data_IF_467899734004
#
_entry.id   IF_467899734004
#
_cell.length_a   1.000
_cell.length_b   1.000
_cell.length_c   1.000
_cell.angle_alpha   90.00
_cell.angle_beta   90.00
_cell.angle_gamma   90.00
#
_symmetry.space_group_name_H-M   'P 1'
#
loop_
_entity.id
_entity.type
_entity.pdbx_description
1 polymer ?
#
# COMPACT_ATOMS: atom_id res chain seq x y z
N UNK A 1 -11.67 -35.49 11.05
CA UNK A 1 -10.06 -34.68 10.24
C UNK A 1 -11.07 -33.05 10.75
N UNK A 2 -10.21 -31.91 11.24
CA UNK A 2 -10.43 -31.03 11.47
C UNK A 2 -9.60 -30.29 9.86
N UNK A 3 -10.39 -29.75 8.91
CA UNK A 3 -10.14 -28.98 7.55
C UNK A 3 -9.82 -27.62 8.58
N UNK A 4 -8.59 -27.50 8.27
CA UNK A 4 -8.28 -25.85 8.59
C UNK A 4 -7.73 -25.32 6.97
N UNK A 5 -8.89 -24.48 6.98
CA UNK A 5 -8.41 -23.53 5.57
C UNK A 5 -6.76 -23.76 5.19
N UNK A 6 -6.08 -23.44 4.27
CA UNK A 6 -5.05 -23.06 4.25
C UNK A 6 -4.61 -21.33 4.57
N UNK A 7 -3.59 -20.87 5.45
CA UNK A 7 -3.56 -19.94 5.74
C UNK A 7 -3.28 -18.89 3.79
N UNK A 8 -4.34 -17.54 3.99
CA UNK A 8 -4.26 -16.80 2.96
C UNK A 8 -2.67 -16.32 3.11
N UNK A 9 -2.28 -16.28 4.00
CA UNK A 9 -0.87 -15.14 4.24
C UNK A 9 0.34 -16.65 3.48
N UNK A 10 0.27 -18.32 3.15
CA UNK A 10 1.26 -18.45 2.85
C UNK A 10 1.67 -18.29 1.50
N UNK A 11 0.28 -18.17 0.63
CA UNK A 11 0.78 -17.88 -0.74
C UNK A 11 1.17 -16.29 -0.86
N UNK A 12 1.33 -15.55 0.46
CA UNK A 12 2.30 -14.30 -0.04
C UNK A 12 3.72 -14.48 0.72
N UNK A 13 4.28 -15.48 0.81
CA UNK A 13 5.59 -15.60 1.58
C UNK A 13 6.42 -15.02 0.66
N UNK A 14 6.34 -15.52 -0.57
CA UNK A 14 7.14 -15.33 -1.79
C UNK A 14 7.58 -14.04 -1.87
N UNK A 15 6.35 -13.14 -1.97
CA UNK A 15 6.37 -11.52 -1.86
C UNK A 15 7.30 -11.11 -0.42
N UNK A 16 6.97 -11.22 0.92
CA UNK A 16 8.24 -11.39 1.90
C UNK A 16 9.45 -11.26 1.64
N UNK A 17 9.41 -12.52 1.10
CA UNK A 17 11.07 -12.99 0.96
C UNK A 17 11.24 -14.18 -0.45
N UNK A 18 11.54 -13.89 -1.52
CA UNK A 18 11.56 -14.09 -2.58
C UNK A 18 12.90 -15.77 -2.81
N UNK A 19 13.69 -15.24 -1.65
CA UNK A 19 14.91 -16.00 -1.43
C UNK A 19 14.76 -17.42 -0.30
N UNK A 20 13.67 -17.39 0.17
CA UNK A 20 13.35 -18.74 0.88
C UNK A 20 12.33 -19.32 0.52
N UNK A 21 11.63 -19.30 -0.23
CA UNK A 21 10.10 -20.01 -0.37
C UNK A 21 10.45 -21.07 -1.19
N UNK A 22 9.53 -22.27 -1.00
CA UNK A 22 9.21 -23.49 -1.92
C UNK A 22 8.16 -22.90 -3.14
N UNK A 23 9.18 -23.18 -3.87
CA UNK A 23 8.30 -23.00 -5.42
C UNK A 23 6.92 -23.91 -5.73
N UNK A 24 7.50 -25.10 -5.02
CA UNK A 24 6.27 -26.16 -4.70
C UNK A 24 4.87 -25.57 -4.52
N UNK A 25 5.38 -25.20 -3.86
CA UNK A 25 3.91 -24.57 -2.86
C UNK A 25 2.92 -23.28 -3.75
N UNK A 26 3.61 -22.84 -4.76
CA UNK A 26 3.48 -21.84 -5.09
C UNK A 26 2.42 -22.17 -6.54
N UNK A 27 1.45 -21.83 -6.59
CA UNK A 27 0.18 -21.44 -7.81
C UNK A 27 0.71 -20.80 -8.90
N UNK A 28 2.10 -21.22 -9.08
CA UNK A 28 2.18 -20.02 -10.07
C UNK A 28 2.36 -20.99 -11.78
N UNK A 29 2.46 -20.13 -12.91
CA UNK A 29 2.48 -20.73 -14.35
C UNK A 29 3.94 -20.64 -14.24
N UNK A 30 4.43 -21.37 -15.71
CA UNK A 30 5.31 -21.81 -16.00
C UNK A 30 6.54 -20.29 -15.84
N UNK A 31 5.87 -19.06 -16.69
CA UNK A 31 6.50 -18.16 -16.70
C UNK A 31 7.22 -17.60 -15.57
N UNK A 32 5.80 -17.11 -13.97
CA UNK A 32 6.17 -16.77 -13.22
C UNK A 32 6.91 -17.60 -11.90
N UNK A 33 6.90 -19.35 -12.50
CA UNK A 33 7.96 -20.04 -11.58
C UNK A 33 9.53 -20.05 -12.49
N UNK A 34 9.46 -19.87 -13.15
CA UNK A 34 10.84 -19.55 -14.07
C UNK A 34 11.48 -18.05 -13.93
N UNK A 35 10.93 -17.04 -13.48
CA UNK A 35 11.29 -16.03 -12.97
C UNK A 35 11.63 -15.93 -11.44
N UNK A 36 10.83 -16.83 -10.42
CA UNK A 36 11.26 -16.42 -9.59
C UNK A 36 12.18 -17.35 -8.83
N UNK A 37 12.32 -18.32 -9.77
CA UNK A 37 13.77 -19.39 -9.70
C UNK A 37 14.92 -18.47 -10.24
N UNK A 38 15.07 -17.45 -11.46
CA UNK A 38 16.06 -17.03 -11.65
C UNK A 38 16.15 -16.09 -11.06
N UNK A 39 15.40 -14.98 -10.00
CA UNK A 39 15.38 -14.31 -8.95
C UNK A 39 15.98 -14.34 -7.46
N UNK A 40 15.66 -15.88 -7.12
CA UNK A 40 16.11 -16.49 -6.21
C UNK A 40 17.55 -16.57 -5.93
N UNK A 41 17.97 -17.07 -7.67
CA UNK A 41 19.69 -17.53 -7.32
C UNK A 41 20.48 -16.14 -7.67
N UNK A 42 19.56 -14.79 -8.00
CA UNK A 42 20.39 -13.48 -8.20
C UNK A 42 20.85 -12.95 -6.88
N UNK A 43 22.32 -12.90 -6.81
CA UNK A 43 22.89 -12.28 -5.22
C UNK A 43 23.14 -10.63 -5.26
N UNK A 44 22.77 -10.49 -6.36
CA UNK A 44 22.93 -9.06 -6.79
C UNK A 44 21.43 -8.07 -6.22
N UNK A 45 20.17 -9.16 -6.55
CA UNK A 45 18.93 -8.78 -5.85
C UNK A 45 18.76 -9.40 -4.73
N UNK A 46 19.16 -10.00 -3.81
CA UNK A 46 19.35 -10.30 -2.38
C UNK A 46 20.26 -9.58 -1.63
N UNK A 47 21.33 -8.41 -2.49
CA UNK A 47 21.98 -7.77 -1.69
C UNK A 47 20.55 -6.52 -1.90
N UNK A 48 20.15 -6.11 -2.71
CA UNK A 48 19.14 -4.87 -2.84
C UNK A 48 17.98 -5.15 -1.70
N UNK A 49 17.54 -6.47 -1.59
CA UNK A 49 16.60 -6.72 -0.97
C UNK A 49 16.95 -6.62 0.79
N UNK A 50 18.69 -6.62 1.24
CA UNK A 50 18.45 -6.67 2.35
C UNK A 50 18.91 -5.13 2.69
N UNK A 51 18.91 -3.69 1.29
CA UNK A 51 19.32 -2.41 1.47
C UNK A 51 17.61 -1.38 1.81
N UNK A 52 16.94 -2.35 0.93
CA UNK A 52 15.55 -1.11 0.14
C UNK A 52 14.36 -1.97 1.02
N UNK A 53 13.41 -0.61 0.81
CA UNK A 53 12.34 -1.25 1.36
C UNK A 53 11.35 -2.46 0.39
N UNK A 54 10.44 -3.16 0.74
CA UNK A 54 9.98 -4.08 0.43
C UNK A 54 9.21 -3.67 -1.17
N UNK A 55 8.61 -2.42 -1.00
CA UNK A 55 7.99 -1.75 -2.22
C UNK A 55 9.08 -1.38 -3.59
N UNK A 56 10.26 -0.86 -2.94
CA UNK A 56 10.99 -0.24 -3.71
C UNK A 56 12.07 -1.66 -3.82
N UNK A 57 12.21 -2.77 -3.60
CA UNK A 57 12.42 -4.07 -4.20
C UNK A 57 12.10 -4.19 -5.40
N UNK A 58 10.74 -4.14 -5.10
CA UNK A 58 10.08 -5.24 -6.07
C UNK A 58 9.44 -4.02 -7.55
N UNK A 59 9.63 -2.62 -7.10
CA UNK A 59 9.67 -2.04 -8.22
C UNK A 59 11.25 -1.87 -9.06
N UNK A 60 12.16 -2.13 -8.51
CA UNK A 60 13.33 -2.08 -9.09
C UNK A 60 13.34 -3.68 -10.07
N UNK A 61 13.08 -4.91 -9.56
CA UNK A 61 12.87 -6.39 -9.84
C UNK A 61 12.00 -5.98 -11.17
N UNK A 62 11.07 -4.70 -11.69
CA UNK A 62 10.43 -5.02 -12.25
C UNK A 62 11.10 -4.68 -13.83
N UNK A 63 11.97 -4.34 -14.20
CA UNK A 63 12.79 -3.94 -15.04
C UNK A 63 13.48 -5.26 -15.62
N UNK A 64 13.66 -6.39 -14.74
CA UNK A 64 14.32 -7.67 -15.51
C UNK A 64 12.91 -8.71 -15.51
N UNK A 65 12.33 -8.36 -14.02
CA UNK A 65 10.75 -9.62 -14.08
C UNK A 65 9.84 -9.04 -14.05
N UNK A 66 9.18 -8.48 -14.95
CA UNK A 66 8.06 -7.76 -14.93
C UNK A 66 6.63 -8.14 -14.64
N UNK A 67 6.64 -9.78 -15.19
CA UNK A 67 5.36 -10.20 -14.61
C UNK A 67 5.26 -10.67 -13.18
N UNK A 68 6.29 -11.23 -12.55
CA UNK A 68 6.74 -11.48 -11.40
C UNK A 68 6.81 -10.22 -10.22
N UNK A 69 7.15 -9.11 -10.58
CA UNK A 69 7.03 -8.03 -9.95
C UNK A 69 5.87 -7.22 -9.80
N UNK A 70 4.95 -6.73 -11.04
CA UNK A 70 3.66 -6.55 -11.35
C UNK A 70 2.74 -7.51 -10.54
N UNK A 71 2.40 -8.86 -10.18
CA UNK A 71 2.05 -9.28 -9.41
C UNK A 71 2.27 -9.41 -7.20
N UNK A 72 3.41 -9.19 -7.34
CA UNK A 72 3.98 -8.66 -6.23
C UNK A 72 3.31 -7.00 -6.05
N UNK A 73 3.37 -6.07 -6.99
CA UNK A 73 2.73 -5.08 -6.75
C UNK A 73 1.47 -4.58 -6.25
N UNK A 74 0.66 -5.19 -7.30
CA UNK A 74 -0.93 -5.09 -7.41
C UNK A 74 -1.27 -5.67 -5.50
N UNK A 75 -0.65 -7.03 -5.25
CA UNK A 75 -0.80 -7.23 -3.98
C UNK A 75 -0.39 -6.56 -2.87
N UNK A 76 0.80 -6.03 -3.13
CA UNK A 76 1.09 -4.73 -1.99
C UNK A 76 0.41 -3.64 -2.10
N UNK A 77 0.09 -3.50 -3.07
CA UNK A 77 -1.05 -1.97 -2.91
C UNK A 77 -2.52 -2.25 -2.76
N UNK A 78 -2.95 -3.83 -2.70
CA UNK A 78 -4.26 -3.85 -2.18
C UNK A 78 -4.54 -3.74 -0.55
N UNK A 79 -3.46 -4.15 -0.07
CA UNK A 79 -3.64 -3.34 1.33
C UNK A 79 -3.46 -1.99 1.48
N UNK A 80 -2.43 -1.40 1.57
CA UNK A 80 -3.02 0.58 1.59
C UNK A 80 -4.24 0.95 1.08
N UNK A 81 -4.55 0.29 -0.63
CA UNK A 81 -5.54 0.92 -1.81
C UNK A 81 -7.29 0.51 -0.63
N UNK A 82 -7.33 -0.28 0.11
CA UNK A 82 -8.13 -0.53 0.43
C UNK A 82 -8.54 0.22 1.88
N UNK A 83 -7.78 0.31 2.43
CA UNK A 83 -7.62 0.98 3.75
C UNK A 83 -7.95 2.22 3.78
N UNK A 84 -7.26 2.93 2.76
CA UNK A 84 -7.21 4.19 1.99
C UNK A 84 -9.21 4.95 1.60
N UNK A 85 -9.52 3.49 1.08
CA UNK A 85 -10.80 3.61 0.59
C UNK A 85 -12.14 3.73 1.60
N UNK A 86 -11.48 2.55 2.53
CA UNK A 86 -12.56 2.33 3.75
C UNK A 86 -12.53 3.48 5.06
N UNK A 87 -11.21 3.89 4.91
CA UNK A 87 -11.15 5.42 5.57
C UNK A 87 -11.30 6.74 5.26
N UNK A 88 -11.54 6.59 3.59
CA UNK A 88 -11.97 7.61 2.80
C UNK A 88 -13.70 7.77 3.02
N UNK A 89 -14.41 7.05 3.23
CA UNK A 89 -15.73 6.21 3.44
C UNK A 89 -16.08 6.57 4.55
N UNK A 90 -15.34 6.21 5.61
CA UNK A 90 -15.73 6.47 6.66
C UNK A 90 -15.70 7.69 7.09
N UNK A 91 -14.48 8.51 6.99
CA UNK A 91 -14.50 9.89 6.83
C UNK A 91 -15.59 10.46 6.20
N UNK A 92 -16.03 10.43 4.78
CA UNK A 92 -17.26 11.02 4.20
C UNK A 92 -18.32 10.75 5.00
N UNK A 93 -18.56 10.04 5.40
CA UNK A 93 -19.79 9.35 6.44
C UNK A 93 -20.21 10.38 7.65
N UNK A 94 -19.31 10.45 8.20
CA UNK A 94 -18.51 11.31 9.83
C UNK A 94 -18.97 12.64 9.17
N UNK A 95 -18.40 13.58 7.99
CA UNK A 95 -18.65 15.03 7.67
C UNK A 95 -19.90 14.58 7.30
N UNK A 96 -20.14 14.17 6.42
CA UNK A 96 -21.81 14.10 6.56
C UNK A 96 -23.04 14.10 7.01
N UNK A 97 -22.87 13.31 8.75
CA UNK A 97 -23.39 12.99 9.77
C UNK A 97 -23.33 14.22 10.28
N UNK A 98 -21.97 15.23 10.67
CA UNK A 98 -22.07 16.23 11.10
C UNK A 98 -22.64 17.35 10.71
N UNK A 99 -22.64 17.54 9.23
CA UNK A 99 -22.91 18.76 8.24
C UNK A 99 -24.05 18.67 7.77
N UNK A 100 -25.09 18.09 8.29
CA UNK A 100 -26.50 17.53 7.87
C UNK A 100 -27.66 18.20 6.93
N UNK A 101 -26.38 19.79 6.53
CA UNK A 101 -27.10 20.59 5.36
C UNK A 101 -26.24 21.07 4.46
N UNK A 102 -25.09 20.12 4.27
CA UNK A 102 -24.19 20.86 2.91
C UNK A 102 -23.84 19.39 2.55
N UNK A 103 -23.83 19.99 0.87
CA UNK A 103 -23.70 19.23 0.03
C UNK A 103 -22.31 18.54 -0.23
N UNK A 104 -21.78 19.73 -0.33
CA UNK A 104 -19.97 19.65 -1.03
C UNK A 104 -18.97 19.34 0.79
N UNK A 105 -18.41 18.35 0.29
CA UNK A 105 -17.82 17.53 1.89
C UNK A 105 -16.24 17.60 1.46
N UNK A 106 -16.08 18.07 -0.24
CA UNK A 106 -14.31 17.99 -0.81
C UNK A 106 -13.37 18.33 0.28
N UNK A 107 -14.03 19.66 0.63
CA UNK A 107 -12.48 20.48 1.20
C UNK A 107 -12.31 19.49 2.57
N UNK A 108 -13.22 19.64 3.14
CA UNK A 108 -13.06 18.35 4.73
C UNK A 108 -12.91 17.26 4.40
N UNK A 109 -12.80 16.50 3.45
CA UNK A 109 -12.56 15.22 3.26
C UNK A 109 -11.11 15.15 2.66
N UNK A 110 -10.24 16.48 2.09
CA UNK A 110 -8.90 16.56 1.54
C UNK A 110 -8.07 17.10 2.75
N UNK A 111 -8.73 17.61 3.92
CA UNK A 111 -8.07 18.07 4.94
C UNK A 111 -7.65 16.51 5.99
N UNK A 112 -9.12 16.19 6.14
CA UNK A 112 -9.35 14.43 7.21
C UNK A 112 -8.92 13.57 6.63
N UNK A 113 -8.31 13.32 5.19
CA UNK A 113 -7.44 12.50 4.46
C UNK A 113 -6.17 12.76 4.31
N UNK A 114 -5.53 13.82 4.81
CA UNK A 114 -4.01 14.33 4.14
C UNK A 114 -3.74 14.09 5.31
N UNK A 115 -1.96 13.72 5.35
CA UNK A 115 -1.20 13.32 6.22
C UNK A 115 -0.24 14.94 6.55
N UNK A 116 -0.62 15.58 5.89
CA UNK A 116 -0.14 16.98 6.28
C UNK A 116 -0.51 17.58 7.82
N UNK A 117 0.02 17.83 8.11
CA UNK A 117 -0.32 18.54 9.42
C UNK A 117 -0.57 19.95 9.45
N UNK A 118 -2.15 20.73 9.69
CA UNK A 118 -2.13 21.81 9.52
C UNK A 118 -1.61 22.94 10.51
N UNK A 119 -0.48 23.73 9.96
CA UNK A 119 0.14 24.58 10.51
C UNK A 119 -1.38 25.85 11.01
N UNK A 120 -1.86 25.02 12.47
CA UNK A 120 -2.94 26.45 12.57
C UNK A 120 -2.50 27.19 13.53
N UNK A 121 -1.28 27.29 13.90
CA UNK A 121 -0.44 28.66 14.17
C UNK A 121 -0.81 29.65 13.63
N UNK A 122 -0.20 29.74 12.15
CA UNK A 122 0.22 30.58 11.26
C UNK A 122 -0.87 30.99 10.69
N UNK A 123 -1.92 30.21 10.59
CA UNK A 123 -3.48 30.99 10.02
C UNK A 123 -4.30 31.64 10.76
N UNK A 124 -4.30 30.94 12.38
CA UNK A 124 -4.73 31.79 13.29
C UNK A 124 -4.36 33.17 13.46
N UNK A 125 -2.76 33.36 13.62
CA UNK A 125 -2.17 34.76 13.29
C UNK A 125 -2.50 35.85 11.99
N UNK A 126 -2.76 35.19 11.24
CA UNK A 126 -3.16 35.85 10.37
C UNK A 126 -4.17 36.20 9.85
N UNK A 127 -5.64 35.49 10.24
CA UNK A 127 -6.91 35.89 10.38
C UNK A 127 -7.45 37.30 11.27
N UNK A 128 -6.63 37.01 12.52
CA UNK A 128 -6.47 37.82 13.52
C UNK A 128 -6.04 39.83 13.56
N UNK A 129 -5.47 39.68 12.38
CA UNK A 129 -5.35 41.22 12.03
C UNK A 129 -6.12 42.03 11.17
N UNK A 130 -7.19 41.51 10.79
CA UNK A 130 -8.26 41.69 10.50
C UNK A 130 -8.86 43.09 11.77
N UNK A 131 -8.21 44.03 11.49
CA UNK A 131 -8.61 45.77 12.81
C UNK A 131 -9.71 45.96 12.35
N UNK A 132 -11.09 45.54 13.19
CA UNK A 132 -12.70 46.23 13.21
C UNK A 132 -12.45 47.73 13.45
N UNK A 133 -12.60 48.48 12.15
CA UNK A 133 -13.00 49.98 11.95
C UNK A 133 -13.91 50.08 13.09
#
# INVERSE_FOLDING_TARGET
MIYFPKDIRDDFQWIENPFTVSIEELNFNTLLETQIIDLSCDKTYEHKFKNETLVDFWCAVYNEYPELSINAIIKLLLFPTTYLCEKGLSTMANIKTKQRNRLDVTHDMRISLSEIVPQWEIFCNSVQNQNSH
#
